data_IF_249115017182
#
_entry.id   IF_249115017182
#
_cell.length_a   1.000
_cell.length_b   1.000
_cell.length_c   1.000
_cell.angle_alpha   90.00
_cell.angle_beta   90.00
_cell.angle_gamma   90.00
#
_symmetry.space_group_name_H-M   'P 1'
#
loop_
_entity.id
_entity.type
_entity.pdbx_description
1 polymer ?
#
# COMPACT_ATOMS: atom_id res chain seq x y z
N UNK A 1 37.82 10.48 -8.49
CA UNK A 1 36.11 9.93 -9.33
C UNK A 1 35.19 10.83 -8.11
N UNK A 2 34.31 11.17 -8.58
CA UNK A 2 33.06 11.72 -8.04
C UNK A 2 31.57 11.22 -8.51
N UNK A 3 31.19 10.72 -7.65
CA UNK A 3 29.86 10.22 -8.32
C UNK A 3 28.41 11.25 -8.21
N UNK A 4 27.66 11.62 -8.79
CA UNK A 4 26.97 12.59 -9.20
C UNK A 4 24.90 11.74 -8.78
N UNK A 5 24.41 12.17 -8.37
CA UNK A 5 22.71 11.87 -8.57
C UNK A 5 22.09 12.98 -8.40
N UNK A 6 21.54 13.26 -9.94
CA UNK A 6 21.15 14.73 -10.16
C UNK A 6 22.27 15.87 -10.45
N UNK A 7 22.14 17.00 -8.82
CA UNK A 7 23.39 17.91 -9.06
C UNK A 7 24.10 17.45 -8.05
N UNK A 8 23.88 16.58 -7.07
CA UNK A 8 24.08 16.54 -6.00
C UNK A 8 25.34 15.79 -5.98
N UNK A 9 26.52 15.56 -5.20
CA UNK A 9 27.76 14.79 -4.93
C UNK A 9 27.20 13.88 -3.64
N UNK A 10 27.35 12.44 -4.28
CA UNK A 10 27.04 11.29 -3.37
C UNK A 10 28.08 10.64 -2.96
N UNK A 11 29.03 10.49 -3.83
CA UNK A 11 30.45 9.61 -3.22
C UNK A 11 31.69 10.74 -4.08
N UNK A 12 32.74 10.46 -3.56
CA UNK A 12 34.08 10.79 -3.82
C UNK A 12 35.31 10.35 -3.41
N UNK A 13 35.56 9.18 -4.45
CA UNK A 13 37.08 8.69 -4.25
C UNK A 13 38.07 9.41 -4.96
N UNK A 14 39.45 9.56 -3.97
CA UNK A 14 40.63 9.69 -4.59
C UNK A 14 41.12 8.48 -4.60
N UNK A 15 41.81 8.02 -5.92
CA UNK A 15 42.31 6.68 -6.28
C UNK A 15 43.40 7.08 -7.07
N UNK A 16 44.61 6.18 -7.15
CA UNK A 16 45.49 6.56 -8.55
C UNK A 16 45.23 5.61 -9.79
N UNK A 17 44.70 4.24 -9.27
CA UNK A 17 44.27 2.93 -10.43
C UNK A 17 43.20 3.25 -10.51
N UNK A 18 42.11 3.06 -11.28
CA UNK A 18 40.66 2.55 -11.53
C UNK A 18 40.16 1.73 -10.86
N UNK A 19 41.48 0.20 -10.44
CA UNK A 19 41.12 -0.90 -10.22
C UNK A 19 40.86 -1.12 -8.24
N UNK A 20 41.33 0.66 -8.16
CA UNK A 20 41.49 0.93 -6.23
C UNK A 20 40.05 1.76 -6.30
N UNK A 21 38.60 1.57 -7.46
CA UNK A 21 37.78 1.82 -7.13
C UNK A 21 37.04 1.36 -6.07
N UNK A 22 36.16 1.56 -5.29
CA UNK A 22 35.21 0.80 -4.69
C UNK A 22 33.80 1.02 -5.07
N UNK A 23 32.95 0.02 -5.49
CA UNK A 23 31.69 0.71 -5.82
C UNK A 23 31.21 1.07 -4.48
N UNK A 24 29.87 1.66 -5.08
CA UNK A 24 29.36 2.73 -3.81
C UNK A 24 27.91 2.38 -4.32
N UNK A 25 27.18 3.09 -2.99
CA UNK A 25 25.39 2.74 -3.09
C UNK A 25 25.10 3.06 -4.69
N UNK A 26 25.39 3.51 -5.45
CA UNK A 26 24.80 4.27 -6.72
C UNK A 26 25.58 3.69 -8.02
N UNK A 27 26.82 3.34 -8.23
CA UNK A 27 27.81 2.49 -9.15
C UNK A 27 28.70 1.52 -8.63
N UNK A 28 28.77 0.86 -9.94
CA UNK A 28 29.91 -0.59 -9.43
C UNK A 28 30.77 0.39 -10.74
N UNK A 29 32.30 0.20 -10.62
CA UNK A 29 33.51 0.45 -11.24
C UNK A 29 34.05 -1.16 -11.85
N UNK A 30 34.46 -1.14 -13.16
CA UNK A 30 34.97 -2.18 -13.83
C UNK A 30 35.86 -1.42 -15.04
N UNK A 31 36.94 -2.35 -14.91
CA UNK A 31 37.40 -2.08 -15.98
C UNK A 31 39.01 -1.95 -15.56
N UNK A 32 39.99 -1.48 -16.22
CA UNK A 32 41.19 -1.33 -15.89
C UNK A 32 42.19 -0.50 -16.59
N UNK A 33 43.05 0.15 -15.95
CA UNK A 33 44.26 1.04 -16.40
C UNK A 33 44.17 2.09 -16.00
N UNK A 34 44.74 3.62 -15.99
CA UNK A 34 44.60 4.67 -15.88
C UNK A 34 43.25 5.77 -15.73
N UNK A 35 43.27 6.25 -14.85
CA UNK A 35 41.67 6.99 -14.85
C UNK A 35 41.87 8.26 -15.69
N UNK A 36 41.43 8.24 -16.74
CA UNK A 36 41.10 9.61 -17.71
C UNK A 36 40.01 10.53 -16.97
N UNK A 37 40.58 11.93 -17.05
CA UNK A 37 40.37 13.14 -16.69
C UNK A 37 39.32 13.17 -17.80
N UNK A 38 37.94 13.55 -16.81
CA UNK A 38 36.72 13.57 -18.11
C UNK A 38 35.68 14.81 -17.27
N UNK A 39 35.38 15.63 -18.06
CA UNK A 39 34.14 16.74 -17.58
C UNK A 39 33.03 15.91 -16.70
N UNK A 40 32.40 14.82 -16.81
CA UNK A 40 31.56 13.76 -16.34
C UNK A 40 30.82 13.07 -17.16
N UNK A 41 30.92 11.84 -16.97
CA UNK A 41 30.23 11.26 -17.96
C UNK A 41 28.57 10.71 -17.54
N UNK A 42 27.78 10.67 -18.16
CA UNK A 42 26.03 10.46 -17.67
C UNK A 42 25.85 8.77 -17.77
N UNK A 43 25.85 8.23 -16.96
CA UNK A 43 24.94 6.28 -17.41
C UNK A 43 23.90 7.13 -17.98
N UNK A 44 23.45 6.16 -18.85
CA UNK A 44 22.18 5.87 -19.84
C UNK A 44 21.90 5.27 -19.57
N UNK A 45 20.32 4.25 -20.26
CA UNK A 45 20.55 3.07 -20.87
C UNK A 45 19.49 2.09 -19.84
N UNK A 46 19.22 2.87 -18.54
CA UNK A 46 18.48 2.41 -17.21
C UNK A 46 16.99 2.28 -17.64
N UNK A 47 16.41 1.42 -17.87
CA UNK A 47 14.57 1.24 -17.60
C UNK A 47 14.19 0.36 -16.69
N UNK A 48 13.10 0.77 -16.30
CA UNK A 48 12.34 0.74 -15.21
C UNK A 48 11.62 -1.05 -16.20
N UNK A 49 11.76 -2.01 -15.42
CA UNK A 49 10.64 -3.63 -15.74
C UNK A 49 8.95 -2.98 -15.24
N UNK A 50 8.28 -3.90 -15.88
CA UNK A 50 7.40 -4.29 -15.47
C UNK A 50 6.81 -4.67 -14.80
N UNK A 51 6.33 -4.71 -13.38
CA UNK A 51 5.83 -5.69 -12.25
C UNK A 51 4.82 -6.85 -13.21
N UNK A 52 5.52 -8.15 -12.66
CA UNK A 52 5.09 -8.99 -13.20
C UNK A 52 4.58 -9.63 -11.66
N UNK A 53 3.26 -11.00 -12.08
CA UNK A 53 2.79 -11.78 -10.97
C UNK A 53 3.82 -12.07 -9.89
N UNK A 54 4.51 -13.06 -10.56
CA UNK A 54 5.80 -13.04 -9.68
C UNK A 54 6.81 -12.37 -8.90
N UNK A 55 6.44 -11.21 -9.35
CA UNK A 55 7.23 -10.05 -8.16
C UNK A 55 6.50 -9.67 -7.17
N UNK A 56 4.89 -9.83 -7.11
CA UNK A 56 4.24 -10.28 -5.97
C UNK A 56 4.17 -11.15 -5.02
N UNK A 57 4.67 -12.58 -6.00
CA UNK A 57 4.92 -13.59 -5.05
C UNK A 57 5.61 -13.91 -4.46
N UNK A 58 7.13 -13.04 -5.07
CA UNK A 58 8.62 -13.02 -3.62
C UNK A 58 8.27 -11.88 -2.87
N UNK A 59 7.05 -10.39 -3.15
CA UNK A 59 6.82 -9.56 -1.99
C UNK A 59 6.35 -10.48 -0.47
N UNK A 60 5.84 -11.48 -1.08
CA UNK A 60 4.59 -12.01 -0.02
C UNK A 60 5.58 -13.16 0.87
N UNK A 61 6.04 -14.19 0.03
CA UNK A 61 7.63 -14.56 0.64
C UNK A 61 8.04 -13.95 1.48
N UNK A 62 8.52 -13.13 0.85
CA UNK A 62 9.52 -11.70 1.95
C UNK A 62 8.46 -11.39 2.73
N UNK A 63 7.80 -11.13 3.16
CA UNK A 63 7.02 -10.11 3.89
C UNK A 63 6.04 -11.07 5.08
N UNK A 64 6.31 -12.50 4.82
CA UNK A 64 6.15 -13.73 5.85
C UNK A 64 7.13 -13.46 7.12
N UNK A 65 8.33 -13.00 6.80
CA UNK A 65 9.39 -12.96 8.14
C UNK A 65 9.59 -11.25 8.20
N UNK A 66 8.44 -10.98 7.97
CA UNK A 66 8.71 -9.50 8.66
C UNK A 66 8.04 -9.61 9.21
N UNK A 67 8.31 -7.99 10.11
CA UNK A 67 6.93 -7.59 11.59
C UNK A 67 6.23 -6.39 11.10
N UNK A 68 4.89 -6.24 10.81
CA UNK A 68 3.92 -5.24 10.02
C UNK A 68 2.88 -5.83 10.79
N UNK A 69 1.92 -4.57 10.82
CA UNK A 69 0.22 -4.34 11.54
C UNK A 69 -0.44 -4.69 9.89
N UNK A 70 -0.01 -3.55 9.49
CA UNK A 70 -1.09 -3.64 7.70
C UNK A 70 -0.25 -4.20 7.42
N UNK A 71 -0.90 -4.61 5.56
CA UNK A 71 -0.06 -5.11 4.22
C UNK A 71 -1.16 -4.37 3.29
N UNK A 72 -0.61 -3.46 2.13
CA UNK A 72 -1.38 -3.28 1.23
C UNK A 72 -1.34 -4.09 -0.16
N UNK A 73 -2.11 -4.66 -0.61
CA UNK A 73 -1.88 -5.17 -2.36
C UNK A 73 -2.44 -3.99 -3.31
N UNK A 74 -1.85 -3.22 -3.71
CA UNK A 74 -1.93 -2.05 -4.55
C UNK A 74 -2.66 -2.56 -6.25
N UNK A 75 -3.41 -3.32 -6.05
CA UNK A 75 -3.41 -4.05 -7.81
C UNK A 75 -4.87 -4.11 -7.87
N UNK A 76 -4.83 -3.57 -9.30
CA UNK A 76 -6.35 -3.43 -9.63
C UNK A 76 -7.51 -4.45 -10.74
N UNK A 77 -6.28 -5.14 -11.56
CA UNK A 77 -6.92 -5.71 -12.47
C UNK A 77 -6.32 -7.07 -12.28
N UNK A 78 -6.14 -7.92 -11.38
CA UNK A 78 -5.36 -9.51 -11.25
C UNK A 78 -6.17 -9.88 -10.01
N UNK A 79 -7.49 -10.62 -9.79
CA UNK A 79 -8.18 -11.43 -9.24
C UNK A 79 -7.51 -12.85 -8.47
N UNK A 80 -6.58 -13.63 -9.60
CA UNK A 80 -5.77 -14.29 -8.86
C UNK A 80 -4.75 -14.02 -7.80
N UNK A 81 -4.06 -12.52 -8.06
CA UNK A 81 -3.34 -12.01 -7.11
C UNK A 81 -4.16 -11.89 -5.71
N UNK A 82 -5.30 -11.06 -6.08
CA UNK A 82 -6.03 -10.72 -4.58
C UNK A 82 -6.59 -12.31 -3.89
N UNK A 83 -7.02 -13.31 -4.88
CA UNK A 83 -7.13 -14.69 -4.06
C UNK A 83 -5.95 -14.93 -3.11
N UNK A 84 -4.67 -14.91 -3.77
CA UNK A 84 -3.78 -15.19 -3.40
C UNK A 84 -3.49 -14.94 -2.01
N UNK A 85 -3.12 -12.97 -2.16
CA UNK A 85 -3.36 -12.24 -1.05
C UNK A 85 -4.07 -12.74 -0.08
N UNK A 86 -5.64 -12.65 0.17
CA UNK A 86 -6.27 -12.87 0.95
C UNK A 86 -6.12 -14.31 1.38
N UNK A 87 -5.60 -15.45 0.96
CA UNK A 87 -5.19 -16.81 1.76
C UNK A 87 -3.96 -16.24 2.54
N UNK A 88 -3.12 -15.64 1.96
CA UNK A 88 -1.80 -15.30 3.21
C UNK A 88 -2.19 -14.50 3.98
N UNK A 89 -3.06 -13.46 4.05
CA UNK A 89 -3.28 -13.19 5.28
C UNK A 89 -4.36 -14.14 6.25
N UNK A 90 -5.19 -14.87 5.68
CA UNK A 90 -5.57 -15.78 6.43
C UNK A 90 -5.09 -16.76 7.17
N UNK A 91 -3.66 -17.45 6.41
CA UNK A 91 -2.77 -18.15 7.13
C UNK A 91 -1.62 -17.55 8.23
N UNK A 92 -1.43 -16.17 7.92
CA UNK A 92 -0.95 -15.50 9.09
C UNK A 92 -1.59 -15.33 10.17
N UNK A 93 -2.90 -14.62 10.16
CA UNK A 93 -4.20 -14.81 11.15
C UNK A 93 -4.48 -16.17 12.33
N UNK A 94 -4.39 -17.18 10.94
CA UNK A 94 -5.42 -18.33 11.68
C UNK A 94 -4.80 -19.31 11.73
N UNK A 95 -3.16 -19.56 11.27
CA UNK A 95 -2.18 -20.79 11.45
C UNK A 95 -1.24 -20.49 12.19
N UNK A 96 -0.66 -19.13 12.07
CA UNK A 96 0.64 -18.46 12.80
C UNK A 96 0.21 -17.37 13.91
N UNK A 97 -1.25 -17.33 14.22
CA UNK A 97 -1.68 -16.10 15.61
C UNK A 97 -1.30 -15.33 15.08
N UNK A 98 -0.64 -14.39 14.04
CA UNK A 98 -0.42 -12.92 13.48
C UNK A 98 -1.40 -12.28 13.11
N UNK A 99 -2.22 -11.56 13.89
CA UNK A 99 -3.64 -10.58 13.99
C UNK A 99 -2.87 -9.42 13.01
N UNK A 100 -2.58 -9.89 11.67
CA UNK A 100 -1.99 -8.52 10.42
C UNK A 100 -3.53 -8.28 9.67
N UNK A 101 -3.85 -7.58 9.27
CA UNK A 101 -4.98 -7.03 8.28
C UNK A 101 -4.27 -6.59 6.62
N UNK A 102 -4.95 -7.00 6.23
CA UNK A 102 -4.82 -7.00 4.70
C UNK A 102 -5.56 -5.82 4.03
N UNK A 103 -5.20 -4.89 2.85
CA UNK A 103 -6.15 -4.11 2.71
C UNK A 103 -5.49 -4.15 0.94
N UNK A 104 -7.06 -4.81 0.10
CA UNK A 104 -7.49 -4.82 -1.29
C UNK A 104 -8.34 -4.05 -1.84
N UNK A 105 -7.91 -3.55 -3.38
CA UNK A 105 -8.93 -3.01 -4.01
C UNK A 105 -10.28 -3.70 -4.89
N UNK A 106 -11.62 -3.52 -4.70
CA UNK A 106 -12.59 -4.25 -5.18
C UNK A 106 -12.78 -6.11 -5.17
N UNK A 107 -12.51 -5.94 -4.15
CA UNK A 107 -12.33 -8.20 -3.95
C UNK A 107 -12.89 -8.17 -2.51
N UNK A 108 -14.32 -8.82 -2.67
CA UNK A 108 -14.82 -9.11 -1.55
C UNK A 108 -14.72 -10.34 -1.01
N UNK A 109 -13.19 -10.47 -0.62
CA UNK A 109 -13.14 -11.60 0.11
C UNK A 109 -13.74 -12.19 1.62
N UNK A 110 -14.86 -11.84 1.70
CA UNK A 110 -15.63 -12.20 2.98
C UNK A 110 -15.02 -12.69 4.23
N UNK A 111 -14.11 -12.09 4.85
CA UNK A 111 -12.76 -12.59 5.62
C UNK A 111 -12.75 -10.97 6.34
N UNK A 112 -12.24 -11.08 8.00
CA UNK A 112 -12.45 -10.07 8.88
C UNK A 112 -11.23 -9.20 8.78
N UNK A 113 -9.95 -10.27 8.23
CA UNK A 113 -8.65 -10.20 8.14
C UNK A 113 -8.41 -9.02 6.72
N UNK A 114 -9.68 -8.90 5.81
CA UNK A 114 -9.49 -8.13 4.72
C UNK A 114 -10.13 -7.09 4.53
N UNK A 115 -9.80 -5.76 4.72
CA UNK A 115 -10.32 -4.52 3.83
C UNK A 115 -10.53 -4.26 2.45
N UNK A 116 -11.50 -4.40 2.01
CA UNK A 116 -11.92 -3.89 0.38
C UNK A 116 -12.46 -2.21 0.11
N UNK A 117 -11.42 -2.06 -0.27
CA UNK A 117 -11.35 -0.59 -0.76
C UNK A 117 -12.17 -0.24 -1.98
N UNK A 118 -13.20 0.24 -2.21
CA UNK A 118 -13.99 0.78 -3.34
C UNK A 118 -13.93 1.77 -3.85
N UNK A 119 -13.44 2.88 -3.40
CA UNK A 119 -13.77 4.04 -3.66
C UNK A 119 -12.31 4.59 -3.69
N UNK A 120 -12.08 5.49 -4.99
CA UNK A 120 -10.97 6.40 -5.17
C UNK A 120 -11.42 8.09 -4.74
N UNK A 121 -10.37 8.93 -4.78
CA UNK A 121 -10.11 9.87 -4.06
C UNK A 121 -9.96 11.39 -5.51
N UNK A 122 -9.77 12.67 -5.19
CA UNK A 122 -9.07 13.35 -6.11
C UNK A 122 -8.13 14.26 -5.14
N UNK A 123 -7.23 14.44 -5.10
CA UNK A 123 -6.11 15.05 -4.59
C UNK A 123 -6.54 16.87 -4.93
N UNK A 124 -5.73 17.30 -3.60
CA UNK A 124 -5.60 18.94 -4.10
C UNK A 124 -5.03 19.53 -5.08
N UNK A 125 -4.05 19.19 -5.62
CA UNK A 125 -3.52 19.25 -6.86
C UNK A 125 -4.17 18.69 -8.08
N UNK A 126 -5.39 18.06 -8.25
CA UNK A 126 -5.94 17.40 -8.98
C UNK A 126 -6.13 16.26 -9.38
N UNK A 127 -5.25 15.36 -9.09
CA UNK A 127 -4.49 14.01 -9.00
C UNK A 127 -5.58 13.34 -8.64
N UNK A 128 -5.80 12.59 -9.65
CA UNK A 128 -7.12 10.98 -9.41
C UNK A 128 -6.45 9.95 -8.99
N UNK A 129 -6.64 9.31 -7.91
CA UNK A 129 -6.21 8.43 -7.35
C UNK A 129 -7.59 6.81 -7.37
N UNK A 130 -7.28 6.32 -7.71
CA UNK A 130 -7.78 4.73 -8.02
C UNK A 130 -8.26 3.63 -6.55
N UNK A 131 -9.41 3.28 -6.40
CA UNK A 131 -9.53 2.51 -5.59
C UNK A 131 -7.90 1.68 -4.92
N UNK A 132 -7.17 1.26 -6.38
CA UNK A 132 -6.15 0.50 -5.58
C UNK A 132 -5.13 0.86 -5.29
N UNK A 133 -4.99 2.37 -5.75
CA UNK A 133 -4.02 3.62 -4.70
C UNK A 133 -4.54 3.78 -3.54
N UNK A 134 -5.80 4.05 -3.55
CA UNK A 134 -5.99 4.38 -1.88
C UNK A 134 -5.46 3.32 -0.93
N UNK A 135 -5.96 2.15 -0.93
CA UNK A 135 -5.39 1.28 -0.55
C UNK A 135 -4.26 1.28 0.20
N UNK A 136 -2.93 1.87 -0.48
CA UNK A 136 -1.74 2.92 0.55
C UNK A 136 -2.18 3.55 1.84
N UNK A 137 -2.83 4.04 1.52
CA UNK A 137 -3.34 5.46 2.72
C UNK A 137 -4.47 4.84 3.55
N UNK A 138 -5.09 3.88 2.96
CA UNK A 138 -5.91 3.13 3.91
C UNK A 138 -5.15 2.07 4.91
N UNK A 139 -4.20 1.38 4.09
CA UNK A 139 -3.00 0.84 4.90
C UNK A 139 -2.26 1.34 5.94
N UNK A 140 -1.88 2.48 5.77
CA UNK A 140 -1.56 3.53 6.70
C UNK A 140 -2.06 4.07 7.59
N UNK A 141 -3.46 4.29 7.18
CA UNK A 141 -4.47 5.06 8.31
C UNK A 141 -4.80 3.89 9.63
N UNK A 142 -5.05 2.27 9.43
CA UNK A 142 -5.29 1.33 9.79
C UNK A 142 -4.12 1.04 10.20
N UNK A 143 -2.96 0.74 10.22
CA UNK A 143 -1.81 0.76 10.99
C UNK A 143 -1.35 1.54 11.93
N UNK A 144 -1.91 3.05 11.60
CA UNK A 144 -1.80 4.06 12.46
C UNK A 144 -2.87 4.13 13.62
N UNK A 145 -3.85 3.89 13.21
CA UNK A 145 -5.23 3.45 14.63
C UNK A 145 -4.69 2.90 15.82
N UNK A 146 -4.78 3.29 16.46
CA UNK A 146 -4.74 3.12 18.12
C UNK A 146 -5.45 2.18 18.53
N UNK A 147 -5.60 1.09 19.31
CA UNK A 147 -6.83 -0.36 19.78
C UNK A 147 -8.16 0.06 19.81
N UNK A 148 -8.34 1.35 20.65
CA UNK A 148 -9.40 2.21 20.80
C UNK A 148 -9.98 3.35 19.98
N UNK A 149 -9.31 3.85 18.55
CA UNK A 149 -9.45 4.33 17.96
C UNK A 149 -10.16 3.63 16.32
N UNK A 150 -11.17 3.92 15.76
CA UNK A 150 -11.51 3.69 14.50
C UNK A 150 -11.61 4.51 13.76
N UNK A 151 -11.66 4.14 11.66
CA UNK A 151 -11.04 4.93 11.21
C UNK A 151 -12.41 5.72 10.60
N UNK A 152 -13.75 5.32 11.33
CA UNK A 152 -14.90 6.04 11.15
C UNK A 152 -14.87 7.44 11.00
N UNK A 153 -15.26 8.28 10.02
CA UNK A 153 -14.76 9.71 9.89
C UNK A 153 -13.78 10.08 9.70
N UNK A 154 -12.47 9.49 9.92
CA UNK A 154 -11.10 9.81 9.81
C UNK A 154 -10.97 10.90 8.19
N UNK A 155 -10.86 11.74 8.56
CA UNK A 155 -10.42 12.65 6.86
C UNK A 155 -9.33 11.76 6.05
N UNK A 156 -9.48 11.59 4.59
CA UNK A 156 -8.06 11.27 3.82
C UNK A 156 -7.59 13.16 3.57
N UNK A 157 -6.47 12.94 4.43
CA UNK A 157 -5.19 14.49 4.55
C UNK A 157 -5.47 14.43 2.85
N UNK A 158 -5.27 16.21 2.67
CA UNK A 158 -5.04 16.15 0.57
C UNK A 158 -6.03 15.97 -0.62
N UNK A 159 -7.12 15.21 0.37
CA UNK A 159 -7.88 14.47 -0.69
C UNK A 159 -9.90 16.35 -0.50
N UNK A 160 -9.61 16.14 -1.30
CA UNK A 160 -10.86 17.42 -2.11
C UNK A 160 -11.96 17.30 -2.84
N UNK A 161 -12.28 15.71 -3.43
CA UNK A 161 -13.62 15.14 -3.52
C UNK A 161 -13.17 13.65 -3.77
N UNK A 162 -14.18 12.50 -3.63
CA UNK A 162 -14.11 11.71 -4.61
C UNK A 162 -14.25 11.54 -5.79
N UNK A 163 -14.11 10.22 -6.35
CA UNK A 163 -13.80 9.84 -7.78
C UNK A 163 -15.17 9.65 -8.39
N UNK A 164 -16.50 9.07 -7.31
CA UNK A 164 -17.42 8.85 -7.28
C UNK A 164 -18.07 9.59 -6.14
N UNK A 165 -19.15 9.85 -6.25
CA UNK A 165 -20.15 10.32 -5.33
C UNK A 165 -20.97 9.66 -4.90
N UNK A 166 -21.57 9.02 -3.97
CA UNK A 166 -22.62 8.30 -3.75
C UNK A 166 -23.51 9.12 -2.67
N UNK A 167 -25.04 8.46 -2.56
CA UNK A 167 -26.00 8.84 -2.74
C UNK A 167 -26.12 7.50 -0.99
N UNK A 168 -26.81 8.37 0.07
CA UNK A 168 -27.08 7.57 1.09
C UNK A 168 -27.66 6.44 1.10
N UNK A 169 -28.32 5.90 0.12
CA UNK A 169 -28.69 4.41 -0.01
C UNK A 169 -27.76 3.35 -0.77
N UNK A 170 -26.94 4.40 -1.49
CA UNK A 170 -26.33 3.47 -2.04
C UNK A 170 -24.52 3.26 -1.25
N UNK A 171 -24.35 4.62 -0.21
CA UNK A 171 -23.66 3.72 1.01
C UNK A 171 -23.86 3.19 1.46
N UNK A 172 -25.09 3.32 1.94
CA UNK A 172 -25.71 1.99 2.94
C UNK A 172 -25.77 0.95 1.99
N UNK A 173 -26.02 0.36 1.16
CA UNK A 173 -25.73 -0.57 0.34
C UNK A 173 -24.19 -1.38 0.31
N UNK A 174 -23.22 -0.51 -0.02
CA UNK A 174 -22.10 -0.85 -0.71
C UNK A 174 -21.57 -0.96 1.04
N UNK A 175 -21.82 -0.70 2.26
CA UNK A 175 -21.35 -0.93 3.74
C UNK A 175 -22.14 -2.33 3.54
N UNK A 176 -23.01 -2.35 3.51
CA UNK A 176 -23.74 -4.01 3.58
C UNK A 176 -23.25 -5.10 2.96
N UNK A 177 -22.27 -4.52 2.00
CA UNK A 177 -21.59 -5.47 1.18
C UNK A 177 -20.26 -5.56 1.45
N UNK A 178 -19.50 -4.89 2.64
CA UNK A 178 -18.07 -5.29 3.30
C UNK A 178 -17.39 -4.26 2.60
N UNK A 179 -17.99 -3.17 2.26
CA UNK A 179 -17.06 -2.55 1.21
C UNK A 179 -16.66 -0.74 2.03
N UNK A 180 -15.57 -0.76 2.02
CA UNK A 180 -14.66 0.21 2.91
C UNK A 180 -14.29 1.25 1.85
N UNK A 181 -15.40 2.75 2.13
CA UNK A 181 -15.31 3.74 1.24
C UNK A 181 -15.40 5.22 1.81
N UNK A 182 -14.84 5.76 0.79
CA UNK A 182 -15.30 7.54 1.12
C UNK A 182 -16.48 8.18 0.67
N UNK A 183 -16.41 9.04 1.64
CA UNK A 183 -17.76 9.82 1.38
C UNK A 183 -17.15 11.55 1.15
N UNK A 184 -17.86 11.91 0.19
CA UNK A 184 -17.89 13.46 0.66
C UNK A 184 -18.57 14.39 1.14
N UNK A 185 -18.12 15.58 2.65
CA UNK A 185 -18.94 16.10 3.60
C UNK A 185 -18.80 17.71 2.35
N UNK A 186 -19.92 18.18 1.62
CA UNK A 186 -20.03 18.89 0.96
C UNK A 186 -20.42 20.61 2.34
N UNK A 187 -20.56 20.22 3.21
CA UNK A 187 -20.19 21.24 4.41
C UNK A 187 -19.35 21.91 4.81
N UNK A 188 -18.25 20.58 4.85
CA UNK A 188 -16.94 20.97 5.11
C UNK A 188 -15.49 20.69 4.07
N UNK A 189 -16.41 20.32 3.33
CA UNK A 189 -15.47 19.95 2.05
C UNK A 189 -14.11 19.18 2.07
N UNK A 190 -14.45 17.97 3.00
CA UNK A 190 -13.57 17.59 3.47
C UNK A 190 -14.13 15.81 2.88
N UNK A 191 -12.82 15.05 2.24
CA UNK A 191 -13.26 13.46 2.09
C UNK A 191 -12.79 13.01 3.38
N UNK A 192 -14.06 11.75 3.61
CA UNK A 192 -13.68 11.02 5.49
C UNK A 192 -14.07 9.43 4.55
N UNK A 193 -13.54 8.75 5.48
CA UNK A 193 -13.83 7.52 5.70
C UNK A 193 -14.99 7.06 6.28
N UNK A 194 -16.26 6.30 5.53
CA UNK A 194 -18.05 6.52 6.03
C UNK A 194 -17.80 5.33 6.99
N UNK A 195 -17.10 4.60 7.09
CA UNK A 195 -17.49 3.32 7.92
C UNK A 195 -15.80 2.37 8.30
N UNK A 196 -15.17 2.54 9.53
CA UNK A 196 -14.35 1.57 9.58
C UNK A 196 -14.59 0.10 9.65
N UNK A 197 -14.80 -0.72 8.58
CA UNK A 197 -15.50 -2.15 8.19
C UNK A 197 -14.19 -2.91 7.20
N UNK A 198 -14.30 -4.15 7.34
CA UNK A 198 -13.53 -5.39 6.51
C UNK A 198 -14.85 -5.77 5.77
N UNK A 199 -13.96 -6.84 5.01
CA UNK A 199 -15.11 -7.49 4.17
C UNK A 199 -16.45 -8.83 4.55
N UNK A 200 -16.05 -9.13 5.57
CA UNK A 200 -16.81 -9.84 6.40
C UNK A 200 -18.08 -9.71 6.28
N UNK A 201 -18.67 -10.71 5.62
CA UNK A 201 -20.59 -10.32 5.39
C UNK A 201 -21.06 -11.33 5.52
N UNK A 202 -20.81 -12.56 5.97
CA UNK A 202 -20.76 -13.99 5.92
C UNK A 202 -21.42 -14.25 7.82
N UNK A 203 -22.12 -13.47 8.42
CA UNK A 203 -22.29 -14.12 9.79
C UNK A 203 -22.35 -15.53 10.09
N UNK A 204 -21.76 -16.30 10.38
CA UNK A 204 -22.16 -17.80 11.18
C UNK A 204 -22.76 -17.69 12.57
N UNK A 205 -23.58 -18.38 13.12
CA UNK A 205 -24.22 -18.04 14.56
C UNK A 205 -23.04 -18.23 15.20
N UNK A 206 -21.89 -18.14 15.13
CA UNK A 206 -21.09 -18.71 16.64
C UNK A 206 -20.38 -17.06 16.09
N UNK A 207 -20.81 -16.48 15.01
CA UNK A 207 -19.45 -14.63 15.78
C UNK A 207 -21.42 -14.26 15.59
N UNK A 208 -21.26 -13.29 16.85
CA UNK A 208 -22.36 -12.54 16.99
C UNK A 208 -22.14 -11.15 15.78
N UNK A 209 -23.34 -10.55 15.53
CA UNK A 209 -23.28 -9.00 14.92
C UNK A 209 -22.19 -7.98 15.25
N UNK A 210 -21.78 -8.17 16.28
CA UNK A 210 -20.61 -7.47 17.56
C UNK A 210 -19.44 -7.45 16.78
N UNK A 211 -19.45 -8.28 15.82
CA UNK A 211 -17.57 -8.54 15.08
C UNK A 211 -18.02 -7.29 14.11
N UNK A 212 -18.70 -6.62 13.90
CA UNK A 212 -18.35 -5.33 12.88
C UNK A 212 -18.10 -4.11 14.39
N UNK A 213 -17.88 -3.80 15.34
CA UNK A 213 -17.03 -3.55 16.34
C UNK A 213 -15.62 -4.10 16.37
N UNK A 214 -14.75 -4.82 16.30
CA UNK A 214 -14.27 -5.54 17.11
C UNK A 214 -12.75 -5.11 15.96
N UNK A 215 -12.46 -4.97 15.31
CA UNK A 215 -10.87 -4.49 14.91
C UNK A 215 -9.86 -4.55 16.17
N UNK A 216 -10.57 -4.88 17.12
CA UNK A 216 -9.25 -4.38 19.04
C UNK A 216 -9.31 -5.39 19.49
N UNK A 217 -10.60 -6.74 19.66
CA UNK A 217 -10.44 -7.62 20.63
C UNK A 217 -10.26 -8.99 20.45
N UNK A 218 -8.65 -9.34 20.51
CA UNK A 218 -7.64 -9.71 21.12
C UNK A 218 -6.80 -10.04 21.80
N UNK A 219 -6.29 -10.04 22.81
CA UNK A 219 -5.15 -10.16 23.84
C UNK A 219 -5.20 -11.25 23.88
#
# INVERSE_FOLDING_TARGET
MITYLGTDIVDKQVVTDVKDLVKNKYVQFSGEGEAVITAGVALSGGKNGVASVADYTAFLEAAETEYFDVIALPVDNSEQLKATFASFIERLRDKQGRKVQGVVANYAADQEGIINVTSGVVLEDGTELTPAQTTAWVAGASAGANFNQSLTFVEYEGAVDTLERLDNDQVEYRLSQGEFLFTFDARDRTVSVEKDINSLTSFTLKEPANGEKQNHSCA
#
